data_IF_500852165891
#
_entry.id   IF_500852165891
#
_cell.length_a   1.000
_cell.length_b   1.000
_cell.length_c   1.000
_cell.angle_alpha   90.00
_cell.angle_beta   90.00
_cell.angle_gamma   90.00
#
_symmetry.space_group_name_H-M   'P 1'
#
loop_
_entity.id
_entity.type
_entity.pdbx_description
1 polymer ?
#
# COMPACT_ATOMS: atom_id res chain seq x y z
N UNK A 1 -16.83 -1.27 -10.44
CA UNK A 1 -15.82 -0.24 -11.01
C UNK A 1 -14.71 0.46 -10.11
N UNK A 2 -14.65 1.79 -10.35
CA UNK A 2 -14.19 3.50 -9.59
C UNK A 2 -13.85 3.09 -8.63
N UNK A 3 -14.64 2.89 -7.47
CA UNK A 3 -14.56 1.90 -6.14
C UNK A 3 -13.34 1.13 -5.73
N UNK A 4 -13.37 0.09 -6.50
CA UNK A 4 -12.78 -1.37 -6.89
C UNK A 4 -11.68 -1.05 -6.76
N UNK A 5 -10.76 -0.33 -7.85
CA UNK A 5 -10.38 0.65 -8.57
C UNK A 5 -9.30 1.24 -7.28
N UNK A 6 -9.92 2.37 -7.02
CA UNK A 6 -9.44 2.87 -5.79
C UNK A 6 -8.58 2.16 -4.12
N UNK A 7 -9.51 1.06 -4.15
CA UNK A 7 -9.08 -0.17 -2.87
C UNK A 7 -8.00 -0.97 -3.95
N UNK A 8 -7.61 -0.91 -4.87
CA UNK A 8 -6.36 -2.01 -5.18
C UNK A 8 -5.26 -0.53 -5.11
N UNK A 9 -5.84 0.79 -5.59
CA UNK A 9 -4.45 1.26 -5.55
C UNK A 9 -4.09 1.88 -3.95
N UNK A 10 -4.73 1.79 -3.58
CA UNK A 10 -4.66 2.39 -1.97
C UNK A 10 -4.03 0.72 -1.66
N UNK A 11 -4.38 -0.48 -1.75
CA UNK A 11 -3.98 -1.89 -1.54
C UNK A 11 -2.47 -2.04 -1.77
N UNK A 12 -2.40 -1.42 -3.26
CA UNK A 12 -0.65 -1.71 -4.02
C UNK A 12 -0.19 -0.65 -2.64
N UNK A 13 -0.54 0.26 -2.62
CA UNK A 13 0.57 1.21 -1.89
C UNK A 13 0.83 1.03 -0.53
N UNK A 14 0.17 0.05 0.77
CA UNK A 14 0.30 -0.32 1.36
C UNK A 14 1.31 -1.35 1.59
N UNK A 15 0.71 -2.08 0.54
CA UNK A 15 1.86 -3.50 0.09
C UNK A 15 3.19 -3.08 0.27
N UNK A 16 3.61 -1.70 -0.74
CA UNK A 16 4.56 -1.12 -1.03
C UNK A 16 5.07 -1.22 0.11
N UNK A 17 4.44 -0.17 0.98
CA UNK A 17 5.20 0.59 2.30
C UNK A 17 5.50 -1.17 3.28
N UNK A 18 4.76 -1.94 3.22
CA UNK A 18 5.17 -3.37 4.29
C UNK A 18 6.56 -3.95 3.74
N UNK A 19 6.23 -4.07 2.18
CA UNK A 19 7.00 -4.90 1.33
C UNK A 19 8.88 -3.98 1.87
N UNK A 20 8.64 -3.21 1.48
CA UNK A 20 9.62 -2.18 1.50
C UNK A 20 10.15 -2.24 3.12
N UNK A 21 9.47 -1.94 4.30
CA UNK A 21 9.80 -2.50 5.86
C UNK A 21 10.45 -3.87 6.21
N UNK A 22 9.49 -5.18 5.35
CA UNK A 22 10.44 -6.07 5.63
C UNK A 22 11.57 -6.47 4.71
N UNK A 23 11.64 -5.89 3.13
CA UNK A 23 12.91 -6.35 2.38
C UNK A 23 14.07 -5.20 3.51
N UNK A 24 13.97 -4.25 4.38
CA UNK A 24 15.15 -3.54 5.35
C UNK A 24 15.43 -4.07 6.08
N UNK A 25 14.15 -4.68 6.85
CA UNK A 25 14.69 -4.82 8.25
C UNK A 25 14.98 -6.95 8.90
N UNK A 26 14.09 -7.60 8.05
CA UNK A 26 14.13 -9.21 7.50
C UNK A 26 15.44 -9.40 7.71
N UNK A 27 16.09 -8.75 6.95
CA UNK A 27 17.80 -9.58 6.68
C UNK A 27 18.73 -9.31 8.05
N UNK A 28 18.37 -8.34 8.48
CA UNK A 28 19.43 -7.29 9.76
C UNK A 28 18.93 -8.10 10.80
N UNK A 29 18.05 -8.44 11.13
CA UNK A 29 16.68 -9.38 12.42
C UNK A 29 17.39 -10.57 12.32
N UNK A 30 17.77 -11.60 11.17
CA UNK A 30 18.06 -12.54 10.87
C UNK A 30 19.52 -12.66 11.44
N UNK A 31 20.09 -11.82 11.07
CA UNK A 31 21.68 -11.48 10.95
C UNK A 31 21.86 -11.17 12.67
N UNK A 32 21.64 -10.48 13.25
CA UNK A 32 21.11 -9.74 14.54
C UNK A 32 20.90 -11.26 15.48
N UNK A 33 19.87 -11.74 15.22
CA UNK A 33 19.55 -13.29 15.79
C UNK A 33 21.15 -14.28 15.80
N UNK A 34 22.05 -14.64 14.56
CA UNK A 34 23.11 -15.45 14.33
C UNK A 34 23.97 -14.52 15.13
N UNK A 35 24.30 -13.55 15.01
CA UNK A 35 25.26 -12.93 15.78
C UNK A 35 25.25 -13.39 17.62
N UNK A 36 24.00 -12.87 17.93
CA UNK A 36 23.18 -13.71 19.69
C UNK A 36 23.63 -14.96 19.54
N UNK A 37 23.32 -15.19 18.92
CA UNK A 37 23.50 -16.97 19.42
C UNK A 37 25.08 -17.23 19.40
N UNK A 38 25.93 -16.82 18.14
CA UNK A 38 27.08 -16.82 18.11
C UNK A 38 27.82 -16.59 19.77
N UNK A 39 27.35 -15.57 20.24
CA UNK A 39 28.22 -14.80 21.19
C UNK A 39 27.72 -16.21 22.26
N UNK A 40 26.31 -16.33 22.58
CA UNK A 40 26.42 -17.51 23.52
C UNK A 40 26.93 -18.38 23.55
N UNK A 41 26.94 -18.98 22.49
CA UNK A 41 28.08 -20.28 22.32
C UNK A 41 29.33 -20.23 21.94
N UNK A 42 30.29 -19.07 22.12
CA UNK A 42 31.24 -18.62 22.29
C UNK A 42 31.51 -18.70 23.45
N UNK A 43 30.81 -17.53 24.76
CA UNK A 43 30.79 -17.32 25.97
C UNK A 43 31.02 -19.05 26.68
N UNK A 44 29.85 -20.10 26.27
CA UNK A 44 29.73 -21.23 26.47
C UNK A 44 31.29 -21.77 26.77
N UNK A 45 31.67 -22.10 25.67
CA UNK A 45 33.06 -22.14 25.09
C UNK A 45 33.96 -22.08 26.04
N UNK A 46 34.31 -20.47 26.09
CA UNK A 46 35.08 -19.98 27.26
C UNK A 46 34.83 -20.27 28.70
N UNK A 47 33.57 -20.55 29.00
CA UNK A 47 33.22 -20.89 30.10
C UNK A 47 34.32 -22.20 30.69
N UNK A 48 33.56 -23.09 29.58
CA UNK A 48 34.29 -24.81 30.01
C UNK A 48 35.63 -24.80 29.51
N UNK A 49 36.32 -24.15 28.84
CA UNK A 49 37.71 -23.90 28.61
C UNK A 49 38.34 -23.07 29.81
N UNK A 50 37.93 -22.49 30.93
CA UNK A 50 38.18 -21.93 32.03
C UNK A 50 38.19 -23.01 33.14
N UNK A 51 37.11 -23.74 33.10
CA UNK A 51 36.51 -24.97 34.33
C UNK A 51 37.89 -26.06 33.61
N UNK A 52 38.03 -26.41 32.74
CA UNK A 52 39.37 -27.45 32.19
C UNK A 52 40.31 -26.43 32.62
N UNK A 53 40.79 -25.66 32.32
CA UNK A 53 42.01 -24.76 32.72
C UNK A 53 42.23 -25.10 34.49
N UNK A 54 41.26 -25.04 34.92
CA UNK A 54 41.31 -25.31 36.70
C UNK A 54 41.48 -26.21 37.10
N UNK A 55 40.91 -27.00 36.55
CA UNK A 55 41.11 -28.73 36.77
C UNK A 55 42.16 -29.32 36.64
N UNK A 56 43.34 -28.62 35.45
CA UNK A 56 44.25 -29.21 34.48
C UNK A 56 45.43 -28.87 36.01
N UNK A 57 46.26 -30.18 35.91
CA UNK A 57 47.60 -30.27 37.01
C UNK A 57 48.58 -29.09 36.37
N UNK A 58 49.00 -28.39 37.52
CA UNK A 58 50.03 -27.33 37.16
C UNK A 58 51.49 -27.88 36.31
N UNK A 59 51.32 -29.23 36.34
CA UNK A 59 52.76 -30.30 35.58
C UNK A 59 52.14 -30.48 34.19
N UNK A 60 51.14 -29.69 33.86
CA UNK A 60 51.05 -29.46 32.42
C UNK A 60 51.06 -28.40 31.60
N UNK A 61 52.22 -27.68 31.23
CA UNK A 61 52.54 -26.29 31.25
C UNK A 61 52.04 -26.27 29.96
N UNK A 62 52.28 -27.06 28.96
CA UNK A 62 51.98 -27.00 27.32
C UNK A 62 50.64 -26.99 27.51
N UNK A 63 49.72 -27.94 28.18
CA UNK A 63 47.96 -27.69 27.69
C UNK A 63 47.29 -26.36 28.39
N UNK A 64 48.30 -25.99 29.65
CA UNK A 64 47.97 -24.67 30.00
C UNK A 64 48.56 -23.52 29.18
N UNK A 65 49.35 -23.49 28.71
CA UNK A 65 49.71 -22.24 27.33
C UNK A 65 48.76 -22.30 26.11
N UNK A 66 48.22 -23.87 25.73
CA UNK A 66 47.19 -23.90 24.62
C UNK A 66 45.58 -23.69 24.85
N UNK A 67 45.20 -23.90 26.20
CA UNK A 67 44.28 -23.33 26.55
C UNK A 67 43.99 -21.91 27.01
N UNK A 68 45.12 -21.04 27.38
CA UNK A 68 45.22 -19.66 27.15
C UNK A 68 45.50 -19.21 26.24
N UNK A 69 45.88 -19.83 25.00
CA UNK A 69 45.66 -19.02 23.91
C UNK A 69 44.51 -19.00 22.87
N UNK A 70 43.88 -20.07 23.19
CA UNK A 70 42.61 -20.37 22.94
C UNK A 70 41.55 -18.95 23.60
N UNK A 71 41.72 -19.28 25.00
CA UNK A 71 40.75 -18.23 25.78
C UNK A 71 41.01 -16.63 25.36
N UNK A 72 42.45 -16.24 25.14
CA UNK A 72 42.41 -14.79 24.48
C UNK A 72 42.16 -14.96 23.09
N UNK A 73 41.54 -16.00 22.13
CA UNK A 73 41.14 -15.80 20.59
C UNK A 73 39.46 -15.98 20.84
N UNK A 74 39.04 -16.75 21.95
CA UNK A 74 37.53 -16.60 22.19
C UNK A 74 36.98 -15.27 22.95
N UNK A 75 37.95 -14.18 23.58
CA UNK A 75 37.75 -13.25 24.05
C UNK A 75 37.76 -11.97 22.89
N UNK A 76 38.96 -12.11 22.06
CA UNK A 76 38.76 -11.38 20.47
C UNK A 76 37.40 -11.52 19.88
N UNK A 77 37.08 -13.14 19.31
CA UNK A 77 35.83 -13.12 18.87
C UNK A 77 34.39 -12.44 19.18
N UNK A 78 34.55 -12.42 20.86
CA UNK A 78 33.22 -12.52 21.17
C UNK A 78 33.24 -10.55 21.20
N UNK A 79 34.56 -9.79 21.52
CA UNK A 79 34.33 -8.52 21.14
C UNK A 79 33.93 -8.24 19.87
N UNK A 80 34.85 -8.57 18.53
CA UNK A 80 34.31 -8.44 17.25
C UNK A 80 32.59 -8.83 17.30
N UNK A 81 31.89 -9.71 17.80
CA UNK A 81 30.83 -10.13 17.72
C UNK A 81 30.11 -9.25 18.46
N UNK A 82 29.99 -8.79 19.58
CA UNK A 82 29.65 -7.61 20.20
C UNK A 82 29.32 -6.58 19.53
N UNK A 83 30.61 -6.16 19.11
CA UNK A 83 30.72 -4.92 17.90
C UNK A 83 29.90 -4.74 17.08
N UNK A 84 29.84 -5.89 16.37
CA UNK A 84 28.55 -6.88 15.05
C UNK A 84 27.52 -6.62 15.82
N UNK A 85 27.34 -7.11 16.94
CA UNK A 85 25.93 -6.74 17.27
C UNK A 85 25.48 -5.34 17.43
N UNK A 86 26.06 -4.36 18.19
CA UNK A 86 25.87 -3.32 18.00
C UNK A 86 25.65 -2.54 17.04
N UNK A 87 26.35 -2.58 16.02
CA UNK A 87 26.27 -2.41 14.65
C UNK A 87 25.11 -2.44 13.48
N UNK A 88 24.77 -3.99 14.20
CA UNK A 88 23.53 -4.74 13.49
C UNK A 88 21.90 -3.28 14.05
N UNK A 89 21.63 -3.25 15.44
CA UNK A 89 21.11 -2.41 16.30
C UNK A 89 21.04 -0.89 15.53
N UNK A 90 22.29 -0.52 15.63
CA UNK A 90 22.50 0.66 15.22
C UNK A 90 22.37 1.31 13.62
N UNK A 91 22.47 0.19 12.84
CA UNK A 91 21.64 0.06 11.18
C UNK A 91 19.95 0.15 11.55
N UNK A 92 19.09 -0.72 12.81
CA UNK A 92 18.36 -0.66 12.45
C UNK A 92 17.23 0.45 13.91
N UNK A 93 18.25 1.67 14.13
CA UNK A 93 17.75 2.09 14.89
C UNK A 93 17.52 1.83 16.27
N UNK A 94 18.01 0.86 16.50
CA UNK A 94 17.21 0.25 17.88
C UNK A 94 18.70 0.22 18.85
N UNK A 95 18.31 1.18 20.07
CA UNK A 95 19.14 0.97 21.44
C UNK A 95 18.82 -0.40 22.45
N UNK A 96 17.96 -1.42 22.13
CA UNK A 96 17.76 -2.29 23.21
C UNK A 96 17.30 -3.69 22.49
N UNK A 97 17.57 -4.59 23.16
CA UNK A 97 17.02 -6.22 22.68
C UNK A 97 15.38 -5.88 22.49
N UNK A 98 15.18 -5.29 23.10
CA UNK A 98 13.62 -4.91 23.51
C UNK A 98 13.13 -4.52 22.22
N UNK A 99 14.09 -2.92 22.19
CA UNK A 99 13.55 -2.18 20.24
C UNK A 99 13.52 -3.07 18.94
N UNK A 100 14.60 -4.12 18.96
CA UNK A 100 14.75 -5.20 17.93
C UNK A 100 13.39 -6.01 18.20
N UNK A 101 12.96 -6.57 19.41
CA UNK A 101 11.77 -7.36 19.22
C UNK A 101 10.67 -6.44 18.54
N UNK A 102 10.05 -5.23 19.20
CA UNK A 102 9.33 -5.05 18.47
C UNK A 102 9.19 -4.48 17.20
N UNK A 103 10.31 -4.17 16.57
CA UNK A 103 10.86 -4.43 15.09
C UNK A 103 10.57 -5.56 14.77
N UNK A 104 11.01 -6.78 15.15
CA UNK A 104 10.37 -8.00 14.46
C UNK A 104 9.06 -8.40 14.59
N UNK A 105 8.19 -7.80 16.29
CA UNK A 105 6.81 -7.89 15.85
C UNK A 105 6.30 -7.12 14.64
N UNK A 106 6.81 -6.03 14.49
CA UNK A 106 6.19 -4.82 13.43
C UNK A 106 6.77 -5.77 11.96
N UNK A 107 7.54 -6.59 11.59
CA UNK A 107 8.01 -7.13 10.60
C UNK A 107 6.87 -8.44 10.59
N UNK A 108 6.39 -8.94 11.89
CA UNK A 108 5.53 -10.15 11.42
C UNK A 108 4.25 -9.60 10.87
N UNK A 109 3.93 -8.86 11.47
CA UNK A 109 2.17 -7.61 11.59
C UNK A 109 2.32 -6.99 9.75
N UNK A 110 3.16 -6.78 9.18
CA UNK A 110 3.64 -6.66 8.13
C UNK A 110 3.68 -8.09 7.22
N UNK A 111 4.33 -8.94 7.46
CA UNK A 111 4.17 -9.89 6.77
C UNK A 111 2.66 -10.61 6.47
N UNK A 112 1.93 -10.37 7.57
CA UNK A 112 0.34 -11.09 7.78
C UNK A 112 -0.61 -10.52 6.85
N UNK A 113 -0.11 -8.95 7.23
CA UNK A 113 -0.77 -8.08 6.61
C UNK A 113 -1.26 -7.97 5.13
N UNK A 114 0.26 -8.10 4.84
CA UNK A 114 0.37 -8.62 3.06
C UNK A 114 -0.25 -9.76 2.47
N UNK A 115 -0.32 -11.03 3.64
CA UNK A 115 -0.84 -12.41 3.04
C UNK A 115 -2.83 -11.35 2.79
N UNK A 116 -3.13 -11.01 3.87
CA UNK A 116 -4.33 -10.45 3.96
C UNK A 116 -4.62 -9.81 2.59
N UNK A 117 -3.89 -8.48 2.27
CA UNK A 117 -4.17 -7.55 1.49
C UNK A 117 -4.18 -8.60 0.12
N UNK A 118 -3.34 -9.28 -0.21
CA UNK A 118 -2.75 -10.60 -1.57
C UNK A 118 -4.38 -11.01 -1.76
N UNK A 119 -4.74 -11.87 -1.29
CA UNK A 119 -6.11 -11.69 -0.84
C UNK A 119 -7.33 -11.35 -1.27
N UNK A 120 -7.60 -10.19 -0.60
CA UNK A 120 -8.36 -8.73 -0.73
C UNK A 120 -8.35 -8.40 -2.17
N UNK A 121 -7.16 -8.30 -2.57
CA UNK A 121 -6.72 -8.24 -3.92
C UNK A 121 -7.13 -8.67 -5.20
N UNK A 122 -6.73 -10.32 -4.75
CA UNK A 122 -7.66 -11.50 -5.86
C UNK A 122 -9.51 -10.83 -6.03
N UNK A 123 -9.70 -10.94 -4.62
CA UNK A 123 -11.02 -10.58 -4.82
C UNK A 123 -11.59 -9.60 -5.47
N UNK A 124 -11.55 -8.83 -5.34
CA UNK A 124 -11.41 -6.97 -5.88
C UNK A 124 -10.59 -7.41 -7.55
N UNK A 125 -9.73 -7.85 -8.13
CA UNK A 125 -9.85 -7.85 -9.51
C UNK A 125 -10.16 -8.57 -9.83
N UNK A 126 -10.89 -9.61 -9.92
CA UNK A 126 -11.80 -10.93 -10.22
C UNK A 126 -13.36 -9.74 -9.76
N UNK A 127 -13.61 -9.04 -9.10
CA UNK A 127 -15.04 -8.26 -9.34
C UNK A 127 -14.96 -6.81 -10.31
N UNK A 128 -13.94 -6.74 -10.22
CA UNK A 128 -13.30 -5.98 -11.47
C UNK A 128 -13.49 -6.27 -13.18
N UNK A 129 -12.87 -7.56 -12.89
CA UNK A 129 -13.12 -8.50 -14.15
C UNK A 129 -14.73 -8.52 -14.62
N UNK A 130 -15.17 -9.10 -13.71
CA UNK A 130 -16.79 -9.26 -13.56
C UNK A 130 -17.61 -7.98 -13.96
N UNK A 131 -17.24 -6.86 -13.25
CA UNK A 131 -17.72 -5.67 -13.72
C UNK A 131 -17.30 -5.09 -15.23
N UNK A 132 -16.31 -5.20 -15.58
CA UNK A 132 -15.84 -5.05 -17.17
C UNK A 132 -16.50 -5.49 -17.83
N UNK A 133 -16.32 -6.83 -17.90
CA UNK A 133 -17.10 -7.69 -19.02
C UNK A 133 -18.89 -7.54 -19.44
N UNK A 134 -19.20 -7.17 -18.03
CA UNK A 134 -20.39 -7.20 -17.61
C UNK A 134 -21.04 -5.61 -18.49
N UNK A 135 -20.30 -4.15 -18.16
CA UNK A 135 -19.85 -3.12 -19.12
C UNK A 135 -19.98 -3.16 -20.49
N UNK A 136 -18.99 -4.18 -20.95
CA UNK A 136 -18.52 -4.29 -22.42
C UNK A 136 -20.05 -4.96 -22.86
N UNK A 137 -20.76 -6.20 -22.39
CA UNK A 137 -21.83 -6.74 -23.13
C UNK A 137 -22.98 -6.27 -22.66
N UNK A 138 -23.33 -5.00 -22.20
CA UNK A 138 -24.28 -3.86 -22.06
C UNK A 138 -24.29 -3.11 -22.95
N UNK A 139 -22.53 -2.29 -23.00
CA UNK A 139 -21.99 -1.37 -24.38
C UNK A 139 -22.47 -2.02 -25.79
N UNK A 140 -22.25 -3.23 -26.22
CA UNK A 140 -22.14 -3.78 -27.41
C UNK A 140 -23.66 -3.99 -27.52
N UNK A 141 -24.59 -4.57 -26.10
CA UNK A 141 -26.02 -4.51 -26.79
C UNK A 141 -27.19 -2.86 -27.26
N UNK A 142 -26.38 -2.38 -27.11
CA UNK A 142 -26.89 -0.75 -27.48
C UNK A 142 -26.99 -0.04 -28.84
N UNK A 143 -28.36 -0.27 -29.53
CA UNK A 143 -27.94 0.14 -31.15
C UNK A 143 -26.99 1.23 -31.49
N UNK A 144 -26.56 1.11 -32.60
CA UNK A 144 -25.54 2.20 -33.07
C UNK A 144 -26.02 3.84 -33.25
N UNK A 145 -27.97 3.72 -33.44
CA UNK A 145 -28.67 5.38 -33.26
C UNK A 145 -28.78 5.69 -31.97
N UNK A 146 -28.66 4.99 -30.97
CA UNK A 146 -28.93 5.00 -29.44
C UNK A 146 -27.65 5.95 -28.51
N UNK A 147 -26.36 5.36 -29.43
CA UNK A 147 -25.38 5.58 -28.85
C UNK A 147 -24.79 7.20 -28.12
N UNK A 148 -25.17 8.29 -29.10
CA UNK A 148 -25.29 9.59 -28.48
C UNK A 148 -26.07 9.76 -27.34
N UNK A 149 -27.80 9.20 -27.48
CA UNK A 149 -28.80 9.58 -26.50
C UNK A 149 -28.11 9.09 -25.41
N UNK A 150 -27.52 7.74 -25.35
CA UNK A 150 -26.95 6.87 -24.24
C UNK A 150 -25.99 7.93 -23.64
N UNK A 151 -24.76 8.45 -24.65
CA UNK A 151 -23.27 9.18 -24.19
C UNK A 151 -24.36 10.81 -23.11
N UNK A 152 -25.11 11.48 -23.57
CA UNK A 152 -26.11 12.27 -23.16
C UNK A 152 -26.27 12.22 -22.03
N UNK A 153 -26.89 11.05 -21.72
CA UNK A 153 -27.52 10.50 -20.47
C UNK A 153 -26.53 10.16 -19.25
N UNK A 154 -25.04 9.53 -19.79
CA UNK A 154 -23.97 9.72 -19.27
C UNK A 154 -23.74 10.43 -18.56
N UNK A 155 -23.50 11.80 -19.11
CA UNK A 155 -23.00 12.93 -19.09
C UNK A 155 -23.93 13.50 -17.63
N UNK A 156 -25.23 13.39 -18.34
CA UNK A 156 -26.16 13.87 -17.31
C UNK A 156 -26.44 13.70 -15.89
N UNK A 157 -25.89 12.35 -15.88
CA UNK A 157 -26.10 11.47 -14.07
C UNK A 157 -24.65 11.37 -13.60
N UNK A 158 -23.63 11.93 -14.13
CA UNK A 158 -21.96 11.38 -13.94
C UNK A 158 -21.75 12.33 -12.66
N UNK A 159 -22.44 13.76 -12.28
CA UNK A 159 -21.87 14.45 -10.89
C UNK A 159 -22.46 13.62 -9.72
N UNK A 160 -23.77 13.47 -9.93
CA UNK A 160 -24.49 12.32 -8.92
C UNK A 160 -23.78 10.98 -8.51
N UNK A 161 -23.59 10.44 -9.77
CA UNK A 161 -22.01 8.92 -9.75
C UNK A 161 -21.53 9.39 -8.70
N UNK A 162 -20.69 10.45 -8.98
CA UNK A 162 -19.40 11.36 -8.26
C UNK A 162 -19.46 10.99 -6.80
N UNK A 163 -20.66 11.92 -6.56
CA UNK A 163 -21.23 12.00 -5.40
C UNK A 163 -21.69 10.81 -4.69
N UNK A 164 -21.78 9.78 -5.42
CA UNK A 164 -22.35 8.45 -4.34
C UNK A 164 -20.70 7.79 -4.28
N UNK A 165 -20.24 7.77 -5.37
CA UNK A 165 -18.72 7.17 -5.28
C UNK A 165 -18.06 7.52 -4.34
N UNK A 166 -17.63 8.97 -3.97
CA UNK A 166 -17.29 9.89 -2.72
C UNK A 166 -18.19 9.91 -1.22
N UNK A 167 -18.60 9.54 -1.35
CA UNK A 167 -20.14 8.72 -0.39
C UNK A 167 -19.37 7.72 0.12
N UNK A 168 -19.70 6.30 -1.02
CA UNK A 168 -19.11 5.01 -0.57
C UNK A 168 -17.56 4.80 -0.48
N UNK A 169 -16.84 5.57 -0.85
CA UNK A 169 -15.39 5.58 -0.02
C UNK A 169 -15.55 6.39 1.15
N UNK A 170 -16.24 7.07 1.61
CA UNK A 170 -15.96 7.69 2.72
C UNK A 170 -16.66 6.91 3.70
N UNK A 171 -17.33 6.22 3.16
CA UNK A 171 -17.92 5.04 4.61
C UNK A 171 -17.35 3.72 4.55
N UNK A 172 -16.81 3.52 3.49
CA UNK A 172 -15.57 2.03 3.32
C UNK A 172 -14.43 2.53 4.20
N UNK A 173 -14.10 3.79 4.06
CA UNK A 173 -12.42 3.72 4.72
C UNK A 173 -12.24 4.57 6.12
N UNK A 174 -13.77 4.94 6.33
CA UNK A 174 -14.36 6.11 7.46
C UNK A 174 -13.78 7.44 7.66
N UNK A 175 -12.93 7.83 6.66
CA UNK A 175 -11.82 8.88 5.95
C UNK A 175 -12.52 9.76 4.79
N UNK A 176 -11.74 11.16 4.61
CA UNK A 176 -12.28 11.62 3.37
C UNK A 176 -11.41 11.27 2.57
N UNK A 177 -12.02 10.64 1.04
CA UNK A 177 -11.69 9.82 0.39
C UNK A 177 -10.66 11.23 -0.65
N UNK A 178 -9.28 10.19 -1.01
CA UNK A 178 -8.02 11.40 -1.90
C UNK A 178 -8.25 11.09 -2.97
N UNK A 179 -8.87 12.48 -3.44
CA UNK A 179 -8.99 13.30 -4.85
C UNK A 179 -8.18 12.70 -5.58
N UNK A 180 -7.08 12.86 -5.66
CA UNK A 180 -5.99 12.07 -6.55
C UNK A 180 -5.68 10.59 -7.06
N UNK A 181 -6.41 10.13 -5.80
CA UNK A 181 -6.55 8.51 -6.19
C UNK A 181 -7.62 8.24 -6.55
N UNK A 182 -8.72 9.24 -6.45
CA UNK A 182 -10.06 8.70 -7.36
C UNK A 182 -10.03 9.69 -8.61
N UNK A 183 -9.05 10.16 -9.25
CA UNK A 183 -8.85 10.80 -10.46
C UNK A 183 -8.05 9.32 -11.14
N UNK A 184 -6.71 8.78 -10.23
CA UNK A 184 -5.77 7.75 -10.96
C UNK A 184 -7.28 6.33 -11.34
N UNK A 185 -7.97 6.10 -10.39
CA UNK A 185 -8.92 5.12 -10.44
C UNK A 185 -9.77 5.23 -11.63
N UNK A 186 -10.46 6.61 -11.66
CA UNK A 186 -11.38 6.78 -12.98
C UNK A 186 -10.42 6.99 -14.53
N UNK A 187 -9.21 7.37 -14.61
CA UNK A 187 -8.47 7.09 -15.13
C UNK A 187 -8.06 6.00 -15.87
N UNK A 188 -7.90 4.64 -14.87
CA UNK A 188 -7.18 3.16 -15.08
C UNK A 188 -8.39 2.52 -15.42
N UNK A 189 -9.78 2.96 -15.26
CA UNK A 189 -11.29 2.36 -15.30
C UNK A 189 -11.17 2.77 -17.19
N UNK A 190 -11.73 4.20 -16.87
CA UNK A 190 -11.41 4.66 -18.19
C UNK A 190 -10.39 3.99 -19.30
N UNK A 191 -9.00 3.32 -18.85
CA UNK A 191 -8.54 2.83 -19.82
C UNK A 191 -8.76 1.71 -20.21
N UNK A 192 -8.96 0.78 -19.19
CA UNK A 192 -9.90 -0.66 -18.99
C UNK A 192 -11.39 -0.67 -19.96
N UNK A 193 -12.04 0.21 -19.60
CA UNK A 193 -13.25 0.03 -20.59
C UNK A 193 -12.79 0.80 -22.17
N UNK A 194 -11.46 1.10 -22.40
CA UNK A 194 -11.17 1.40 -23.70
C UNK A 194 -11.51 2.81 -24.44
N UNK A 195 -12.46 3.53 -23.47
CA UNK A 195 -13.52 4.78 -23.63
C UNK A 195 -12.61 5.99 -24.29
N UNK A 196 -13.18 6.72 -25.26
CA UNK A 196 -12.28 8.38 -25.61
C UNK A 196 -12.72 9.16 -24.27
N UNK A 197 -11.38 9.83 -23.41
CA UNK A 197 -11.89 11.02 -22.67
C UNK A 197 -12.55 11.91 -23.15
N UNK A 198 -11.76 12.24 -24.60
CA UNK A 198 -11.71 13.10 -25.60
C UNK A 198 -13.49 13.26 -25.43
N UNK A 199 -14.39 12.39 -26.40
CA UNK A 199 -15.80 12.14 -26.51
C UNK A 199 -16.40 12.88 -25.42
N UNK A 200 -16.36 11.79 -24.68
CA UNK A 200 -16.65 12.62 -23.08
C UNK A 200 -16.85 14.19 -22.77
N UNK A 201 -15.59 14.57 -22.97
CA UNK A 201 -15.40 16.15 -22.95
C UNK A 201 -15.95 17.45 -23.29
N UNK A 202 -15.14 16.72 -24.85
CA UNK A 202 -16.86 17.38 -25.78
C UNK A 202 -17.53 17.79 -25.94
N UNK A 203 -18.60 16.61 -25.85
CA UNK A 203 -19.95 16.24 -25.71
C UNK A 203 -20.48 16.98 -24.64
N UNK A 204 -19.82 17.16 -23.35
CA UNK A 204 -19.96 17.49 -22.36
C UNK A 204 -20.09 19.32 -22.51
N UNK A 205 -19.38 19.93 -23.32
CA UNK A 205 -19.27 21.23 -23.72
C UNK A 205 -20.27 21.76 -24.70
N UNK A 206 -20.33 20.82 -25.58
CA UNK A 206 -21.92 21.04 -26.64
C UNK A 206 -23.02 21.07 -25.87
N UNK A 207 -23.63 20.53 -24.78
CA UNK A 207 -24.56 19.72 -23.79
C UNK A 207 -24.58 21.60 -23.48
N UNK A 208 -23.96 22.11 -22.42
CA UNK A 208 -23.27 23.12 -21.66
C UNK A 208 -23.82 24.15 -22.59
N UNK A 209 -23.33 24.74 -23.79
CA UNK A 209 -23.34 25.09 -24.70
C UNK A 209 -25.29 25.78 -24.84
N UNK A 210 -25.59 24.38 -26.00
CA UNK A 210 -26.97 24.30 -26.06
C UNK A 210 -27.63 24.60 -24.56
N UNK A 211 -27.41 24.52 -23.34
CA UNK A 211 -28.71 24.52 -22.31
C UNK A 211 -28.17 26.48 -22.05
N UNK A 212 -27.22 26.61 -22.01
CA UNK A 212 -27.19 28.30 -22.30
C UNK A 212 -27.92 28.65 -23.26
N UNK A 213 -27.54 28.66 -24.63
CA UNK A 213 -28.49 29.45 -26.02
C UNK A 213 -30.09 29.01 -25.50
N UNK A 214 -30.59 27.69 -24.94
CA UNK A 214 -31.92 27.54 -24.46
C UNK A 214 -32.38 28.87 -23.47
N UNK A 215 -31.64 28.70 -22.32
CA UNK A 215 -32.01 29.51 -21.40
C UNK A 215 -31.71 31.10 -22.12
N UNK A 216 -30.61 31.59 -22.92
CA UNK A 216 -30.71 33.05 -23.62
C UNK A 216 -32.03 32.83 -24.44
N UNK A 217 -32.21 32.17 -24.91
CA UNK A 217 -33.86 31.68 -25.62
C UNK A 217 -35.28 32.26 -25.07
N UNK A 218 -34.78 31.72 -24.24
CA UNK A 218 -36.66 32.14 -22.93
C UNK A 218 -36.37 32.83 -22.08
N UNK A 219 -35.24 33.41 -21.50
CA UNK A 219 -35.09 34.70 -21.19
C UNK A 219 -35.91 36.24 -21.47
N UNK A 220 -36.32 36.29 -22.91
CA UNK A 220 -37.40 37.61 -23.25
C UNK A 220 -38.57 37.07 -22.94
N UNK A 221 -38.74 35.55 -23.40
CA UNK A 221 -40.55 35.12 -23.30
C UNK A 221 -40.34 34.83 -22.15
N UNK A 222 -39.82 34.37 -21.06
CA UNK A 222 -40.36 34.70 -19.46
C UNK A 222 -40.34 36.05 -18.76
N UNK A 223 -39.43 37.53 -19.48
CA UNK A 223 -39.37 38.72 -18.55
C UNK A 223 -40.66 38.60 -19.70
N UNK A 224 -41.17 38.89 -20.86
CA UNK A 224 -42.31 39.57 -21.66
C UNK A 224 -43.37 38.75 -20.62
N UNK A 225 -43.89 37.82 -19.93
CA UNK A 225 -44.66 36.95 -19.31
C UNK A 225 -45.02 37.52 -18.05
N UNK A 226 -43.86 37.91 -17.33
CA UNK A 226 -43.88 38.59 -15.92
C UNK A 226 -44.38 40.11 -15.57
N UNK A 227 -43.99 40.82 -17.47
CA UNK A 227 -44.79 42.23 -17.52
C UNK A 227 -46.14 42.01 -17.73
N UNK A 228 -46.38 40.91 -18.44
CA UNK A 228 -47.87 40.86 -18.64
C UNK A 228 -48.45 40.44 -17.07
N UNK A 229 -48.06 39.58 -16.72
CA UNK A 229 -48.87 39.06 -15.18
C UNK A 229 -48.90 40.05 -14.62
N UNK A 230 -48.32 41.53 -14.32
CA UNK A 230 -48.07 42.56 -13.39
C UNK A 230 -48.65 43.69 -13.67
N UNK A 231 -49.12 43.91 -14.88
CA UNK A 231 -50.56 44.89 -15.25
C UNK A 231 -51.71 44.37 -15.48
N UNK A 232 -51.97 43.00 -14.65
CA UNK A 232 -53.51 42.89 -14.49
C UNK A 232 -53.96 43.29 -12.95
#
# INVERSE_FOLDING_TARGET
MIVLEYQLLSNHSKQKDASDWLKRYSPSIAEYKKVKQAISAKQKEKKELLAEKQSLSILNPVRHMQISKRLTELSEDIEELKFKKSDLMLNMYCNSDKEIQEVESTCKTASHNLEILQNENTSLEKALSDDTERYQALESSVAPTQTAELLDERIKCRPTIRDKIRSTLKTLFRTQPNDDLIYDAEKNVTKMLHEDPHQFRERSIELRMKEEEQRRAEQPQQENNRLRSRGR
#
